data_IF_834082812570
#
_entry.id   IF_834082812570
#
_cell.length_a   1.000
_cell.length_b   1.000
_cell.length_c   1.000
_cell.angle_alpha   90.00
_cell.angle_beta   90.00
_cell.angle_gamma   90.00
#
_symmetry.space_group_name_H-M   'P 1'
#
loop_
_entity.id
_entity.type
_entity.pdbx_description
1 polymer ?
#
# COMPACT_ATOMS: atom_id res chain seq x y z
N UNK A 1 -17.14 -11.30 -10.27
CA UNK A 1 -15.79 -11.75 -9.75
C UNK A 1 -15.32 -12.74 -9.29
N UNK A 2 -14.12 -13.49 -9.92
CA UNK A 2 -13.91 -14.96 -9.04
C UNK A 2 -12.36 -14.45 -8.04
N UNK A 3 -12.40 -15.55 -7.11
CA UNK A 3 -11.12 -15.30 -6.24
C UNK A 3 -10.09 -14.99 -6.83
N UNK A 4 -9.73 -15.42 -7.69
CA UNK A 4 -8.08 -14.67 -8.13
C UNK A 4 -8.22 -13.76 -8.71
N UNK A 5 -8.74 -13.27 -9.32
CA UNK A 5 -9.22 -11.62 -9.62
C UNK A 5 -9.78 -10.97 -8.35
N UNK A 6 -10.41 -10.97 -7.52
CA UNK A 6 -10.38 -10.51 -6.19
C UNK A 6 -8.54 -10.07 -5.97
N UNK A 7 -8.00 -11.50 -5.27
CA UNK A 7 -6.92 -11.31 -4.48
C UNK A 7 -6.05 -10.52 -5.50
N UNK A 8 -5.75 -10.65 -6.85
CA UNK A 8 -5.25 -9.46 -7.84
C UNK A 8 -5.85 -8.24 -7.81
N UNK A 9 -6.86 -7.59 -7.08
CA UNK A 9 -7.32 -6.53 -7.31
C UNK A 9 -6.85 -5.85 -5.64
N UNK A 10 -7.04 -6.74 -4.40
CA UNK A 10 -6.63 -6.47 -3.45
C UNK A 10 -5.41 -6.03 -3.74
N UNK A 11 -3.94 -7.17 -3.98
CA UNK A 11 -3.00 -6.66 -4.12
C UNK A 11 -2.52 -5.59 -4.75
N UNK A 12 -3.53 -4.97 -6.29
CA UNK A 12 -2.91 -3.47 -6.81
C UNK A 12 -3.23 -2.83 -5.51
N UNK A 13 -4.14 -3.09 -4.88
CA UNK A 13 -4.87 -1.87 -4.05
C UNK A 13 -3.48 -1.18 -3.06
N UNK A 14 -3.13 -2.40 -2.49
CA UNK A 14 -1.93 -1.67 -1.79
C UNK A 14 -2.74 -2.03 -0.57
N UNK A 15 -3.82 -2.89 -0.16
CA UNK A 15 -4.19 -3.14 1.12
C UNK A 15 -4.02 -4.13 2.05
N UNK A 16 -3.48 -5.39 0.42
CA UNK A 16 -3.48 -6.69 1.21
C UNK A 16 -3.05 -7.47 2.05
N UNK A 17 -3.53 -7.90 3.24
CA UNK A 17 -2.77 -8.33 4.76
C UNK A 17 -1.29 -9.07 4.24
N UNK A 18 -0.63 -8.58 5.38
CA UNK A 18 1.02 -8.87 5.55
C UNK A 18 0.89 -10.21 6.87
N UNK A 19 1.69 -10.88 6.96
CA UNK A 19 2.04 -11.93 7.66
C UNK A 19 0.90 -12.70 8.38
N UNK A 20 0.80 -13.04 9.57
CA UNK A 20 -0.31 -13.88 9.88
C UNK A 20 -1.85 -13.18 9.04
N UNK A 21 -2.22 -12.31 8.97
CA UNK A 21 -3.29 -11.86 8.22
C UNK A 21 -3.50 -12.04 7.09
N UNK A 22 -3.02 -12.94 6.23
CA UNK A 22 -2.88 -13.26 4.66
C UNK A 22 -4.50 -13.98 4.78
N UNK A 23 -4.79 -14.63 5.40
CA UNK A 23 -5.81 -15.29 5.31
C UNK A 23 -6.97 -14.43 5.35
N UNK A 24 -6.86 -13.35 6.23
CA UNK A 24 -8.45 -12.46 6.00
C UNK A 24 -9.41 -12.26 4.55
N UNK A 25 -8.34 -12.17 3.95
CA UNK A 25 -8.26 -11.79 2.21
C UNK A 25 -9.87 -12.83 1.74
N UNK A 26 -8.96 -14.39 1.63
CA UNK A 26 -9.80 -15.56 1.73
C UNK A 26 -11.12 -15.26 2.77
N UNK A 27 -11.28 -14.89 3.71
CA UNK A 27 -12.41 -15.30 4.52
C UNK A 27 -13.30 -14.29 4.40
N UNK A 28 -12.94 -13.24 3.89
CA UNK A 28 -13.60 -12.42 4.05
C UNK A 28 -14.41 -12.15 2.57
N UNK A 29 -13.69 -12.77 0.92
CA UNK A 29 -14.03 -13.32 0.00
C UNK A 29 -14.93 -14.70 -0.14
N UNK A 30 -14.48 -15.58 0.88
CA UNK A 30 -16.11 -16.48 1.07
C UNK A 30 -17.44 -16.13 1.89
N UNK A 31 -17.23 -15.09 2.56
CA UNK A 31 -18.58 -14.38 3.40
C UNK A 31 -19.27 -13.50 2.30
N UNK A 32 -18.61 -13.11 1.40
CA UNK A 32 -19.25 -12.14 0.64
C UNK A 32 -19.46 -12.42 -0.91
N UNK A 33 -19.17 -13.88 -1.03
CA UNK A 33 -19.29 -14.68 -2.19
C UNK A 33 -20.75 -14.65 -2.45
N UNK A 34 -21.48 -14.99 -3.40
CA UNK A 34 -22.89 -15.37 -3.85
C UNK A 34 -23.12 -16.64 -3.80
N UNK A 35 -24.26 -17.25 -3.96
CA UNK A 35 -24.22 -18.85 -4.25
C UNK A 35 -23.73 -19.35 -5.53
N UNK A 36 -23.96 -17.98 -6.92
CA UNK A 36 -22.42 -18.70 -7.94
C UNK A 36 -21.24 -18.28 -7.70
N UNK A 37 -20.07 -18.43 -6.87
CA UNK A 37 -19.44 -18.44 -6.64
C UNK A 37 -18.98 -17.02 -6.70
N UNK A 38 -19.44 -16.11 -7.20
CA UNK A 38 -19.00 -14.64 -7.56
C UNK A 38 -19.10 -13.62 -6.32
N UNK A 39 -18.40 -12.74 -6.62
CA UNK A 39 -18.59 -11.01 -6.01
C UNK A 39 -18.91 -10.50 -6.45
N UNK A 40 -19.90 -9.52 -6.14
CA UNK A 40 -20.10 -7.99 -7.13
C UNK A 40 -19.80 -6.41 -6.51
N UNK A 41 -19.68 -5.86 -7.56
CA UNK A 41 -19.09 -4.57 -7.18
C UNK A 41 -19.70 -3.95 -5.43
N UNK A 42 -20.87 -4.36 -4.79
CA UNK A 42 -20.96 -3.53 -3.67
C UNK A 42 -20.17 -4.49 -2.86
N UNK A 43 -20.39 -5.83 -2.64
CA UNK A 43 -19.82 -6.91 -1.53
C UNK A 43 -17.97 -6.51 -1.78
N UNK A 44 -17.27 -6.16 -2.57
CA UNK A 44 -15.83 -6.28 -3.09
C UNK A 44 -15.85 -4.85 -2.25
N UNK A 45 -16.10 -3.51 -2.28
CA UNK A 45 -16.14 -2.22 -2.05
C UNK A 45 -16.77 -2.37 -0.63
N UNK A 46 -17.30 -3.08 0.06
CA UNK A 46 -17.29 -3.81 1.30
C UNK A 46 -15.85 -4.20 2.16
N UNK A 47 -15.51 -4.90 1.23
CA UNK A 47 -14.32 -5.98 1.87
C UNK A 47 -13.02 -4.67 1.12
N UNK A 48 -12.84 -3.94 0.52
CA UNK A 48 -11.95 -2.76 0.57
C UNK A 48 -11.87 -1.77 1.91
N UNK A 49 -13.32 -1.66 1.87
CA UNK A 49 -13.45 -0.63 3.51
C UNK A 49 -12.86 -1.52 4.66
N UNK A 50 -13.13 -2.22 4.89
CA UNK A 50 -12.34 -3.24 6.00
C UNK A 50 -10.77 -3.30 5.77
N UNK A 51 -10.58 -3.47 4.86
CA UNK A 51 -8.99 -3.33 4.64
C UNK A 51 -8.64 -2.22 4.80
N UNK A 52 -9.28 -1.14 4.39
CA UNK A 52 -8.47 -0.14 4.82
C UNK A 52 -8.37 0.44 6.18
N UNK A 53 -9.57 0.20 6.95
CA UNK A 53 -9.86 0.17 8.43
C UNK A 53 -9.03 -0.60 9.20
N UNK A 54 -8.49 -1.82 8.52
CA UNK A 54 -7.03 -2.91 9.16
C UNK A 54 -5.43 -2.44 8.73
N UNK A 55 -5.87 -1.35 8.00
CA UNK A 55 -4.39 -0.67 7.89
C UNK A 55 -4.85 1.09 8.81
N UNK A 56 -5.77 1.48 8.63
CA UNK A 56 -5.53 2.65 9.30
C UNK A 56 -5.16 2.31 10.73
N UNK A 57 -5.46 0.99 10.95
CA UNK A 57 -5.42 0.58 12.29
C UNK A 57 -4.25 -0.25 12.93
N UNK A 58 -3.26 -0.08 11.99
CA UNK A 58 -2.32 -0.63 11.79
C UNK A 58 -1.03 0.24 12.06
N UNK A 59 -1.65 1.38 11.32
CA UNK A 59 -0.68 2.80 11.23
C UNK A 59 -1.06 3.25 12.80
N UNK A 60 -2.28 4.07 13.02
CA UNK A 60 -2.44 4.36 14.37
C UNK A 60 -1.27 3.90 15.15
N UNK A 61 -1.33 2.50 15.39
CA UNK A 61 -0.36 1.76 16.22
C UNK A 61 0.90 2.03 16.25
N UNK A 62 1.56 2.28 14.85
CA UNK A 62 3.10 2.71 14.60
C UNK A 62 2.81 4.14 14.96
N UNK A 63 1.99 5.21 15.04
CA UNK A 63 1.88 6.21 15.08
C UNK A 63 1.97 6.78 16.50
N UNK A 64 0.93 5.83 17.06
CA UNK A 64 1.21 5.77 18.69
C UNK A 64 2.61 5.92 19.44
N UNK A 65 3.79 5.05 18.84
CA UNK A 65 4.45 4.74 19.45
C UNK A 65 5.75 6.11 19.03
N UNK A 66 5.37 6.77 18.01
CA UNK A 66 5.87 8.07 17.76
C UNK A 66 5.62 9.28 18.42
N UNK A 67 4.19 9.62 18.98
CA UNK A 67 3.42 10.77 19.78
C UNK A 67 3.81 10.35 21.23
N UNK A 68 4.55 11.47 21.46
CA UNK A 68 4.76 11.75 22.89
C UNK A 68 3.63 11.81 23.92
N UNK A 69 3.52 10.95 24.44
CA UNK A 69 2.19 10.69 25.65
C UNK A 69 1.53 12.30 26.12
N UNK A 70 1.97 13.23 26.20
CA UNK A 70 1.36 14.40 26.66
C UNK A 70 0.72 15.15 25.50
N UNK A 71 1.34 15.19 24.46
CA UNK A 71 1.47 16.09 23.21
C UNK A 71 -0.08 15.66 22.36
N UNK A 72 -0.45 14.80 21.83
CA UNK A 72 -1.41 14.71 20.99
C UNK A 72 -1.00 14.90 19.89
N UNK A 73 0.10 14.95 19.27
CA UNK A 73 0.98 15.21 17.93
C UNK A 73 2.14 14.87 17.50
N UNK A 74 2.34 14.99 16.37
CA UNK A 74 3.40 14.66 15.49
C UNK A 74 4.41 15.87 15.34
N UNK A 75 5.53 15.75 15.38
CA UNK A 75 6.39 16.76 14.74
C UNK A 75 6.84 16.83 13.19
N UNK A 76 6.70 17.09 12.61
CA UNK A 76 6.93 16.96 11.26
C UNK A 76 8.27 16.99 10.64
N UNK A 77 9.08 16.94 11.68
CA UNK A 77 10.65 16.27 11.43
C UNK A 77 10.48 14.97 11.93
N UNK A 78 9.70 14.46 12.56
CA UNK A 78 9.98 12.78 12.91
C UNK A 78 8.81 11.79 12.11
N UNK A 79 8.44 12.67 11.15
CA UNK A 79 7.67 12.23 9.63
C UNK A 79 8.24 11.22 9.33
N UNK A 80 9.25 11.42 8.69
CA UNK A 80 10.42 10.23 8.05
C UNK A 80 10.77 9.21 8.37
N UNK A 81 11.39 9.32 10.03
CA UNK A 81 10.87 8.19 11.41
C UNK A 81 10.28 7.48 10.96
N UNK A 82 8.90 8.12 11.11
CA UNK A 82 7.52 7.55 11.22
C UNK A 82 7.09 6.83 9.93
N UNK A 83 7.04 7.25 9.00
CA UNK A 83 7.35 6.23 7.29
C UNK A 83 8.18 5.20 7.61
N UNK A 84 9.33 5.45 7.56
CA UNK A 84 10.18 4.34 7.93
C UNK A 84 9.36 3.06 8.47
N UNK A 85 9.31 3.20 9.65
CA UNK A 85 8.55 2.24 10.89
C UNK A 85 7.31 1.85 9.93
N UNK A 86 6.48 2.71 9.26
CA UNK A 86 5.49 1.92 8.18
C UNK A 86 6.05 1.27 7.19
N UNK A 87 7.10 1.03 6.89
CA UNK A 87 7.14 0.78 5.62
C UNK A 87 7.60 1.30 4.38
N UNK A 88 7.07 2.89 4.52
CA UNK A 88 7.07 3.55 3.59
C UNK A 88 8.17 4.30 2.84
N UNK A 89 8.90 3.69 1.84
CA UNK A 89 10.54 4.83 2.13
C UNK A 89 10.39 5.09 0.31
N UNK A 90 11.22 6.11 0.25
CA UNK A 90 11.74 6.64 -1.26
C UNK A 90 12.53 5.26 -1.54
N UNK A 91 12.42 5.00 -2.73
CA UNK A 91 13.56 4.66 -3.82
C UNK A 91 14.66 5.25 -4.13
N UNK A 92 14.10 6.43 -4.77
CA UNK A 92 14.65 7.47 -5.60
C UNK A 92 14.50 8.95 -5.10
N UNK A 93 14.73 9.90 -5.63
CA UNK A 93 14.94 11.40 -5.86
C UNK A 93 13.73 11.97 -5.66
N UNK A 94 12.75 11.01 -7.25
CA UNK A 94 11.65 12.25 -7.13
C UNK A 94 10.44 11.48 -6.17
N UNK A 95 10.91 10.15 -5.74
CA UNK A 95 10.14 9.85 -4.77
C UNK A 95 10.18 10.80 -3.29
N UNK A 96 11.31 11.41 -2.89
CA UNK A 96 11.53 11.75 -1.88
C UNK A 96 11.23 12.90 -2.10
N UNK A 97 11.65 13.73 -3.24
CA UNK A 97 10.92 15.23 -3.94
C UNK A 97 9.22 14.72 -3.25
N UNK A 98 8.56 13.78 -3.71
CA UNK A 98 6.92 13.49 -3.71
C UNK A 98 6.62 14.07 -1.90
N UNK A 99 7.28 12.53 -1.50
CA UNK A 99 6.94 12.71 0.20
C UNK A 99 7.38 14.00 0.25
N UNK A 100 8.32 14.93 0.33
CA UNK A 100 8.54 16.15 1.19
C UNK A 100 7.27 17.18 0.61
N UNK A 101 6.70 17.28 -0.51
CA UNK A 101 5.55 17.63 -1.08
C UNK A 101 4.45 18.05 -0.33
N UNK A 102 4.03 16.41 -0.22
CA UNK A 102 3.11 15.83 0.57
C UNK A 102 2.71 16.13 2.27
N UNK A 103 4.02 15.73 2.46
CA UNK A 103 4.52 16.53 4.21
C UNK A 103 3.90 18.05 4.26
N UNK A 104 4.77 18.62 3.23
CA UNK A 104 4.55 20.10 3.26
C UNK A 104 2.85 20.02 2.91
N UNK A 105 2.04 20.21 2.05
CA UNK A 105 0.85 20.34 1.82
C UNK A 105 -0.20 19.78 3.15
N UNK A 106 0.37 19.00 3.84
CA UNK A 106 -0.50 18.56 4.95
C UNK A 106 -0.16 19.92 5.91
N UNK A 107 0.63 20.23 6.30
CA UNK A 107 0.80 21.54 7.41
C UNK A 107 -0.38 22.91 6.57
N UNK A 108 -1.36 22.44 7.71
CA UNK A 108 -2.46 23.55 6.45
C UNK A 108 -2.67 24.58 7.56
N UNK A 109 -1.86 25.15 8.71
CA UNK A 109 -1.75 25.94 9.76
C UNK A 109 -0.41 26.46 10.21
N UNK A 110 0.75 26.55 9.20
CA UNK A 110 1.85 26.58 9.47
C UNK A 110 2.66 26.18 11.03
N UNK A 111 1.28 25.28 11.67
CA UNK A 111 1.99 23.95 12.81
C UNK A 111 2.76 23.20 11.99
N UNK A 112 3.97 23.45 12.74
CA UNK A 112 5.06 21.77 12.08
C UNK A 112 4.85 20.93 13.39
N UNK A 113 3.45 20.28 13.23
CA UNK A 113 2.60 19.39 13.77
C UNK A 113 1.77 18.74 13.46
N UNK A 114 1.50 17.56 13.72
CA UNK A 114 -0.17 16.97 12.63
C UNK A 114 -0.39 15.88 13.63
N UNK A 115 -2.04 16.24 13.52
CA UNK A 115 -2.53 14.99 14.98
C UNK A 115 -2.41 13.37 14.59
N UNK A 116 -2.70 13.10 15.19
CA UNK A 116 -2.70 11.36 14.51
C UNK A 116 -3.73 11.07 13.79
N UNK A 117 -4.67 11.75 13.52
CA UNK A 117 -5.42 10.91 12.09
C UNK A 117 -5.02 11.49 10.85
N UNK A 118 -4.12 12.84 11.13
CA UNK A 118 -3.70 13.24 10.22
C UNK A 118 -2.35 12.58 9.43
N UNK A 119 -1.50 12.20 10.58
CA UNK A 119 -0.78 11.31 9.92
C UNK A 119 -0.88 10.16 9.78
N UNK A 120 -2.38 9.74 9.96
CA UNK A 120 -2.50 8.06 9.27
C UNK A 120 -2.87 8.70 8.00
N UNK A 121 -3.48 9.08 7.66
CA UNK A 121 -4.20 9.83 6.41
C UNK A 121 -2.76 10.39 5.56
N UNK A 122 -1.90 11.43 5.98
CA UNK A 122 -0.64 11.25 5.34
C UNK A 122 0.41 10.13 5.12
N UNK A 123 0.54 9.31 5.62
CA UNK A 123 0.57 7.63 5.10
C UNK A 123 0.01 6.81 4.22
N UNK A 124 -1.09 6.83 4.49
CA UNK A 124 -1.90 6.11 3.02
C UNK A 124 -1.90 7.57 1.67
N UNK A 125 -1.95 8.28 1.89
CA UNK A 125 -1.79 9.27 0.77
C UNK A 125 -0.35 9.32 -0.01
N UNK A 126 0.83 9.24 0.89
CA UNK A 126 2.11 8.85 0.53
C UNK A 126 2.37 7.61 -0.50
N UNK A 127 1.69 6.35 0.51
CA UNK A 127 1.74 5.47 -0.11
C UNK A 127 1.10 5.11 -1.06
N UNK A 128 -0.10 5.61 -1.73
CA UNK A 128 -0.86 5.51 -2.40
C UNK A 128 -0.15 6.02 -4.13
N UNK A 129 0.53 7.38 -3.59
CA UNK A 129 1.15 7.91 -4.14
C UNK A 129 2.97 7.67 -4.76
N UNK A 130 4.09 6.48 -3.91
CA UNK A 130 4.58 6.53 -4.02
C UNK A 130 4.01 5.03 -5.31
N UNK A 131 2.93 4.25 -4.96
CA UNK A 131 2.45 2.88 -5.64
C UNK A 131 2.05 4.01 -7.16
N UNK A 132 1.49 4.19 -7.09
CA UNK A 132 1.23 5.07 -8.72
C UNK A 132 2.58 5.66 -9.02
N UNK A 133 3.25 6.03 -8.89
CA UNK A 133 4.69 6.25 -9.41
C UNK A 133 5.63 5.39 -9.85
N UNK A 134 5.53 4.19 -8.99
CA UNK A 134 6.41 3.30 -9.59
C UNK A 134 5.89 2.33 -10.62
N UNK A 135 4.35 2.24 -10.61
CA UNK A 135 3.60 1.25 -11.70
C UNK A 135 4.00 2.19 -13.12
N UNK A 136 4.01 4.04 -12.89
CA UNK A 136 3.90 4.65 -14.14
C UNK A 136 5.12 4.12 -14.78
N UNK A 137 6.36 4.14 -13.62
CA UNK A 137 8.00 3.98 -14.38
C UNK A 137 7.92 2.85 -15.08
N UNK A 138 7.40 1.58 -14.14
CA UNK A 138 7.47 0.08 -14.88
C UNK A 138 7.03 -0.17 -15.76
N UNK A 139 6.01 0.77 -16.18
CA UNK A 139 5.10 0.94 -17.58
C UNK A 139 5.54 1.84 -18.50
N UNK A 140 6.45 2.68 -18.43
CA UNK A 140 6.84 3.74 -19.49
C UNK A 140 8.47 2.74 -19.89
N UNK A 141 9.05 2.17 -18.61
CA UNK A 141 10.11 1.04 -19.48
C UNK A 141 9.96 0.20 -20.23
N UNK A 142 8.58 -0.40 -20.35
CA UNK A 142 8.09 -1.66 -20.97
C UNK A 142 8.71 -0.91 -23.12
N UNK A 143 8.00 0.20 -22.83
CA UNK A 143 7.89 0.86 -24.39
C UNK A 143 9.34 0.63 -24.81
N UNK A 144 10.42 1.23 -23.82
CA UNK A 144 11.70 1.73 -24.03
C UNK A 144 13.01 0.74 -24.38
N UNK A 145 12.34 -0.71 -23.88
CA UNK A 145 13.11 -1.74 -24.18
C UNK A 145 12.39 -3.16 -25.24
N UNK A 146 11.49 -2.33 -25.95
CA UNK A 146 10.69 -3.13 -26.97
C UNK A 146 9.75 -3.76 -26.64
N UNK A 147 9.37 -3.56 -25.44
CA UNK A 147 7.97 -4.84 -24.71
C UNK A 147 6.88 -4.26 -25.29
N UNK A 148 5.88 -5.15 -25.37
CA UNK A 148 4.38 -4.41 -25.22
C UNK A 148 3.66 -4.75 -23.98
N UNK A 149 2.62 -4.22 -24.15
CA UNK A 149 1.69 -4.01 -22.57
C UNK A 149 1.26 -5.25 -22.03
N UNK A 150 1.31 -6.38 -23.39
CA UNK A 150 1.18 -7.90 -23.04
C UNK A 150 2.26 -8.22 -22.13
N UNK A 151 3.62 -8.10 -22.30
CA UNK A 151 4.44 -8.93 -22.00
C UNK A 151 4.44 -8.23 -20.28
N UNK A 152 4.36 -6.73 -19.92
CA UNK A 152 4.15 -6.31 -18.75
C UNK A 152 3.15 -6.82 -17.99
N UNK A 153 1.52 -7.37 -18.56
CA UNK A 153 1.44 -7.81 -17.91
C UNK A 153 1.49 -9.28 -17.27
N UNK A 154 1.98 -9.65 -18.13
CA UNK A 154 2.40 -10.91 -18.27
C UNK A 154 3.34 -11.67 -16.86
N UNK A 155 4.50 -10.38 -16.53
CA UNK A 155 5.93 -10.28 -16.41
C UNK A 155 4.94 -9.28 -14.41
N UNK A 156 3.96 -9.00 -14.56
CA UNK A 156 3.77 -7.98 -13.39
C UNK A 156 3.25 -9.64 -12.71
N UNK A 157 2.25 -10.55 -13.38
CA UNK A 157 1.20 -11.63 -13.09
C UNK A 157 2.10 -12.18 -12.29
N UNK A 158 3.46 -12.94 -13.22
CA UNK A 158 4.36 -13.58 -12.67
C UNK A 158 5.28 -13.27 -11.36
N UNK A 159 5.52 -11.85 -11.55
CA UNK A 159 6.12 -11.20 -10.25
C UNK A 159 5.15 -11.44 -9.48
N UNK A 160 4.20 -10.96 -9.25
CA UNK A 160 2.81 -10.80 -8.23
C UNK A 160 2.82 -12.62 -7.49
N UNK A 161 3.27 -13.72 -7.88
CA UNK A 161 3.30 -14.93 -7.29
C UNK A 161 4.33 -15.43 -6.84
N UNK A 162 5.73 -14.56 -7.10
CA UNK A 162 6.70 -14.62 -6.05
C UNK A 162 7.02 -13.77 -4.74
N UNK A 163 6.34 -12.50 -5.06
CA UNK A 163 6.57 -11.29 -4.62
C UNK A 163 5.50 -11.27 -2.75
N UNK A 164 5.73 -12.75 -2.32
CA UNK A 164 5.11 -13.05 -1.19
C UNK A 164 4.65 -12.08 -0.16
N UNK A 165 5.60 -11.52 0.33
CA UNK A 165 5.42 -10.09 1.09
C UNK A 165 5.05 -8.56 0.88
N UNK A 166 4.87 -8.68 -0.62
CA UNK A 166 4.47 -7.36 -1.16
C UNK A 166 5.50 -6.27 -1.04
N UNK A 167 6.77 -6.69 -0.72
CA UNK A 167 7.80 -5.47 -0.42
C UNK A 167 8.22 -4.86 -2.09
N UNK A 168 7.29 -5.21 -3.13
CA UNK A 168 7.58 -4.69 -4.98
C UNK A 168 8.84 -4.77 -5.02
N UNK A 169 9.70 -5.59 -4.75
CA UNK A 169 11.28 -6.43 -4.75
C UNK A 169 11.17 -8.07 -4.72
N UNK A 170 11.86 -8.77 -5.24
CA UNK A 170 11.87 -10.25 -5.00
C UNK A 170 12.98 -10.71 -4.34
N UNK A 171 13.22 -10.71 -2.85
CA UNK A 171 14.10 -11.37 -1.87
C UNK A 171 14.67 -12.73 -2.62
N UNK A 172 15.91 -12.62 -2.45
CA UNK A 172 16.83 -13.93 -2.60
C UNK A 172 16.05 -15.70 -2.31
N UNK A 173 15.42 -15.41 -1.50
CA UNK A 173 14.44 -16.56 -1.40
C UNK A 173 13.29 -16.77 -1.86
N UNK A 174 12.81 -15.37 -2.48
CA UNK A 174 11.82 -15.48 -3.38
C UNK A 174 12.25 -15.78 -4.57
N UNK A 175 13.31 -15.18 -5.44
CA UNK A 175 13.82 -15.66 -6.65
C UNK A 175 13.82 -16.88 -6.50
N UNK A 176 14.73 -18.10 -5.58
CA UNK A 176 14.76 -19.25 -5.67
C UNK A 176 13.25 -20.39 -5.92
N UNK A 177 12.32 -19.60 -5.71
CA UNK A 177 11.02 -20.15 -6.07
C UNK A 177 10.43 -20.05 -7.44
N UNK A 178 11.05 -19.05 -8.05
CA UNK A 178 11.09 -19.03 -9.33
C UNK A 178 11.31 -19.88 -10.49
#
# INVERSE_FOLDING_TARGET
MEEAQFVAVVRESGYMPRGKQKHLVQDWFHKVQRPDGTIGFSEFLAVVRKLRELDRDRLRRIVDIHMPQRSGVVATSDVNDLLRDTGIMARNVLERTEIAALVEESQSSGARTLGREDVVMLCQRIAAKLRTMRHERERQYVPSVGWTEAHYCEFRAAFMVFDEDMSGVLERNEVMKA
#
